data_IF_310921958901
#
_entry.id   IF_310921958901
#
_cell.length_a   1.000
_cell.length_b   1.000
_cell.length_c   1.000
_cell.angle_alpha   90.00
_cell.angle_beta   90.00
_cell.angle_gamma   90.00
#
_symmetry.space_group_name_H-M   'P 1'
#
loop_
_entity.id
_entity.type
_entity.pdbx_description
1 polymer ?
#
# COMPACT_ATOMS: atom_id res chain seq x y z
N UNK A 1 8.97 -20.88 17.52
CA UNK A 1 8.76 -19.66 18.37
C UNK A 1 7.57 -18.44 17.21
N UNK A 2 6.14 -18.31 17.67
CA UNK A 2 5.11 -17.91 16.26
C UNK A 2 5.71 -16.23 17.08
N UNK A 3 5.58 -15.51 16.45
CA UNK A 3 5.38 -13.91 16.67
C UNK A 3 4.39 -13.11 15.91
N UNK A 4 3.25 -13.79 16.52
CA UNK A 4 2.15 -13.03 16.33
C UNK A 4 2.16 -11.30 17.02
N UNK A 5 2.65 -10.43 16.06
CA UNK A 5 1.80 -8.88 16.07
C UNK A 5 0.47 -8.83 15.16
N UNK A 6 -0.43 -8.96 16.10
CA UNK A 6 -1.88 -8.52 15.48
C UNK A 6 -1.96 -7.18 16.25
N UNK A 7 -1.59 -5.89 15.02
CA UNK A 7 -2.25 -4.66 14.82
C UNK A 7 -3.24 -4.94 14.33
N UNK A 8 -4.60 -4.53 15.35
CA UNK A 8 -6.18 -5.35 15.06
C UNK A 8 -6.46 -3.69 14.42
N UNK A 9 -6.76 -4.58 12.80
CA UNK A 9 -8.15 -3.99 12.03
C UNK A 9 -9.59 -3.73 12.76
N UNK A 10 -9.82 -2.49 13.01
CA UNK A 10 -11.02 -1.82 13.53
C UNK A 10 -11.98 -1.91 12.34
N UNK A 11 -12.36 -3.12 11.75
CA UNK A 11 -13.64 -3.87 10.68
C UNK A 11 -13.56 -4.78 10.63
N UNK A 12 -14.60 -5.92 11.33
CA UNK A 12 -14.32 -7.25 11.10
C UNK A 12 -14.19 -8.20 10.28
N UNK A 13 -13.76 -7.97 9.54
CA UNK A 13 -13.26 -9.11 8.58
C UNK A 13 -11.36 -8.72 8.37
N UNK A 14 -10.67 -9.10 8.80
CA UNK A 14 -9.70 -9.32 8.86
C UNK A 14 -8.58 -8.95 7.15
N UNK A 15 -8.37 -7.69 6.87
CA UNK A 15 -7.57 -7.20 6.17
C UNK A 15 -6.38 -8.50 5.72
N UNK A 16 -6.62 -8.84 4.34
CA UNK A 16 -5.83 -9.60 3.88
C UNK A 16 -4.65 -9.60 3.94
N UNK A 17 -3.26 -9.95 4.41
CA UNK A 17 -1.75 -9.25 3.87
C UNK A 17 -1.61 -9.31 2.43
N UNK A 18 -0.96 -8.35 2.23
CA UNK A 18 -0.21 -7.84 0.74
C UNK A 18 0.58 -9.02 0.03
N UNK A 19 1.29 -10.04 1.30
CA UNK A 19 1.96 -11.04 0.69
C UNK A 19 1.42 -12.45 0.28
N UNK A 20 0.06 -12.45 1.19
CA UNK A 20 -1.05 -13.63 1.18
C UNK A 20 -1.24 -13.42 0.02
N UNK A 21 -1.87 -12.13 -0.68
CA UNK A 21 -2.42 -12.24 -2.12
C UNK A 21 -1.83 -12.09 -3.28
N UNK A 22 -0.50 -11.72 -2.95
CA UNK A 22 0.96 -12.01 -3.75
C UNK A 22 0.56 -13.44 -4.34
N UNK A 23 0.57 -14.40 -3.05
CA UNK A 23 1.32 -16.12 -2.82
C UNK A 23 -0.34 -16.45 -3.73
N UNK A 24 -1.40 -16.41 -3.13
CA UNK A 24 -2.63 -16.77 -3.80
C UNK A 24 -2.66 -16.18 -5.09
N UNK A 25 -2.32 -15.24 -5.69
CA UNK A 25 -2.52 -15.11 -7.70
C UNK A 25 -1.57 -15.69 -7.86
N UNK A 26 -0.12 -16.04 -7.26
CA UNK A 26 0.72 -16.38 -8.23
C UNK A 26 0.84 -17.92 -8.24
N UNK A 27 0.38 -18.49 -6.98
CA UNK A 27 -0.22 -20.25 -7.22
C UNK A 27 -1.41 -20.44 -8.16
N UNK A 28 -1.84 -19.61 -8.24
CA UNK A 28 -3.55 -19.89 -8.97
C UNK A 28 -2.65 -19.36 -10.86
N UNK A 29 -2.03 -18.64 -10.88
CA UNK A 29 -1.17 -18.54 -12.40
C UNK A 29 -0.35 -19.34 -12.66
N UNK A 30 0.70 -20.08 -11.41
CA UNK A 30 1.92 -21.35 -12.08
C UNK A 30 0.90 -22.18 -12.00
N UNK A 31 -0.32 -23.09 -11.61
CA UNK A 31 -1.33 -23.59 -12.02
C UNK A 31 -1.78 -23.75 -13.34
N UNK A 32 -2.11 -22.22 -13.54
CA UNK A 32 -2.49 -22.50 -14.86
C UNK A 32 -1.38 -22.01 -15.98
N UNK A 33 -0.24 -21.57 -15.68
CA UNK A 33 0.91 -21.66 -16.81
C UNK A 33 1.27 -23.28 -16.97
N UNK A 34 1.24 -24.37 -16.06
CA UNK A 34 1.38 -25.81 -15.91
C UNK A 34 0.42 -26.13 -17.15
N UNK A 35 -1.06 -25.70 -16.97
CA UNK A 35 -2.16 -25.69 -18.37
C UNK A 35 -1.44 -25.58 -19.58
N UNK A 36 -0.82 -24.28 -19.45
CA UNK A 36 -0.04 -24.05 -21.06
C UNK A 36 1.06 -24.37 -21.56
N UNK A 37 1.39 -25.21 -20.54
CA UNK A 37 2.61 -26.00 -21.07
C UNK A 37 2.89 -27.14 -21.79
N UNK A 38 1.07 -27.30 -22.24
CA UNK A 38 0.92 -28.10 -23.72
C UNK A 38 1.12 -27.18 -25.39
N UNK A 39 1.03 -26.10 -25.16
CA UNK A 39 1.04 -25.39 -26.22
C UNK A 39 1.65 -24.71 -26.80
N UNK A 40 2.98 -24.21 -26.26
CA UNK A 40 4.38 -23.81 -26.37
C UNK A 40 4.09 -22.05 -26.68
N UNK A 41 3.07 -21.53 -26.14
CA UNK A 41 2.96 -20.32 -26.40
C UNK A 41 2.83 -19.23 -25.44
N UNK A 42 3.64 -18.79 -26.06
CA UNK A 42 4.01 -17.22 -24.54
C UNK A 42 3.40 -16.18 -25.12
N UNK A 43 2.91 -16.13 -26.12
CA UNK A 43 2.05 -15.06 -26.90
C UNK A 43 0.58 -15.09 -26.21
N UNK A 44 -0.09 -16.36 -27.01
CA UNK A 44 -1.34 -16.27 -26.22
C UNK A 44 -1.48 -17.10 -24.40
N UNK A 45 -0.70 -17.19 -24.33
CA UNK A 45 -0.37 -16.96 -22.74
C UNK A 45 -1.06 -15.58 -22.12
N UNK A 46 0.05 -14.62 -22.85
CA UNK A 46 0.06 -13.25 -22.52
C UNK A 46 -1.42 -12.93 -22.86
N UNK A 47 -1.97 -12.58 -23.95
CA UNK A 47 -3.07 -12.47 -24.40
C UNK A 47 -4.67 -12.73 -23.10
N UNK A 48 -3.99 -14.14 -22.82
CA UNK A 48 -5.17 -14.74 -22.26
C UNK A 48 -5.05 -14.19 -20.71
N UNK A 49 -3.67 -14.02 -20.34
CA UNK A 49 -3.58 -13.76 -18.81
C UNK A 49 -3.84 -12.81 -18.56
N UNK A 50 -4.26 -11.15 -19.15
CA UNK A 50 -5.26 -10.17 -18.77
C UNK A 50 -6.42 -10.26 -18.10
N UNK A 51 -7.45 -11.10 -19.34
CA UNK A 51 -8.67 -11.46 -19.38
C UNK A 51 -9.05 -12.54 -18.18
N UNK A 52 -7.94 -13.26 -17.85
CA UNK A 52 -8.32 -14.24 -17.06
C UNK A 52 -8.13 -13.80 -15.34
N UNK A 53 -7.18 -13.52 -15.65
CA UNK A 53 -6.56 -12.92 -13.84
C UNK A 53 -6.85 -11.09 -13.24
N UNK A 54 -7.20 -10.56 -14.35
CA UNK A 54 -7.64 -9.19 -14.05
C UNK A 54 -8.58 -9.20 -12.89
N UNK A 55 -9.95 -10.14 -13.35
CA UNK A 55 -11.00 -10.02 -12.07
C UNK A 55 -10.56 -10.34 -10.82
N UNK A 56 -10.15 -11.47 -10.80
CA UNK A 56 -9.08 -12.26 -9.37
C UNK A 56 -8.13 -11.06 -9.11
N UNK A 57 -7.13 -10.45 -9.32
CA UNK A 57 -6.49 -9.29 -8.97
C UNK A 57 -7.33 -8.48 -8.27
N UNK A 58 -8.77 -7.68 -8.79
CA UNK A 58 -9.41 -6.82 -8.33
C UNK A 58 -10.14 -7.21 -7.33
N UNK A 59 -10.79 -8.40 -7.02
CA UNK A 59 -11.25 -8.94 -5.59
C UNK A 59 -10.06 -9.19 -4.48
N UNK A 60 -8.92 -9.89 -4.97
CA UNK A 60 -7.90 -9.55 -3.72
C UNK A 60 -7.60 -8.54 -3.59
N UNK A 61 -7.14 -7.38 -3.99
CA UNK A 61 -6.77 -5.99 -4.21
C UNK A 61 -7.53 -5.33 -3.78
N UNK A 62 -9.22 -5.63 -3.53
CA UNK A 62 -10.39 -5.00 -2.45
C UNK A 62 -10.16 -5.87 -1.10
N UNK A 63 -9.68 -7.07 -0.61
CA UNK A 63 -9.62 -7.65 0.46
C UNK A 63 -7.94 -7.05 1.21
N UNK A 64 -7.29 -6.53 0.37
CA UNK A 64 -6.19 -6.21 1.08
C UNK A 64 -5.97 -4.50 1.10
N UNK A 65 -6.91 -3.96 0.01
CA UNK A 65 -7.18 -2.36 0.35
C UNK A 65 -7.86 -1.84 1.26
N UNK A 66 -7.93 -0.90 2.49
CA UNK A 66 -8.87 -0.56 2.99
C UNK A 66 -9.82 0.88 2.53
N UNK A 67 -11.20 0.44 2.51
CA UNK A 67 -11.62 1.66 1.73
C UNK A 67 -11.74 2.63 2.46
N UNK A 68 -12.13 3.78 1.59
CA UNK A 68 -12.97 5.07 2.27
C UNK A 68 -13.65 4.84 3.29
N UNK A 69 -12.82 5.36 4.17
CA UNK A 69 -13.77 5.31 5.72
C UNK A 69 -13.79 6.72 6.43
N UNK A 70 -15.05 6.94 7.41
CA UNK A 70 -15.13 8.18 8.27
C UNK A 70 -13.60 8.53 8.71
N UNK A 71 -13.25 9.35 9.19
CA UNK A 71 -12.12 9.05 10.45
C UNK A 71 -12.65 9.40 11.86
N UNK A 72 -12.14 7.71 12.00
CA UNK A 72 -12.17 7.38 13.45
C UNK A 72 -11.41 8.08 14.89
N UNK A 73 -11.71 7.80 15.73
CA UNK A 73 -11.54 8.67 17.22
C UNK A 73 -9.59 7.95 17.23
N UNK A 74 -9.56 6.59 16.62
CA UNK A 74 -8.38 5.86 16.66
C UNK A 74 -7.37 6.42 15.54
N UNK A 75 -7.78 7.32 14.74
CA UNK A 75 -7.02 7.56 13.56
C UNK A 75 -6.13 8.88 14.37
N UNK A 76 -7.40 9.67 14.61
CA UNK A 76 -6.99 11.10 15.44
C UNK A 76 -5.86 10.71 16.49
N UNK A 77 -6.04 9.90 17.20
CA UNK A 77 -5.28 9.34 18.76
C UNK A 77 -3.87 8.93 18.09
N UNK A 78 -3.86 8.23 17.01
CA UNK A 78 -2.56 8.03 16.17
C UNK A 78 -1.80 9.29 15.42
N UNK A 79 -2.58 10.05 14.81
CA UNK A 79 -2.15 11.05 13.30
C UNK A 79 -1.63 12.55 14.54
N UNK A 80 -2.37 12.66 15.51
CA UNK A 80 -2.10 14.23 15.77
C UNK A 80 -0.76 14.19 16.30
N UNK A 81 -0.41 12.90 17.19
CA UNK A 81 1.03 12.82 18.12
C UNK A 81 1.77 13.09 17.31
N UNK A 82 1.90 11.51 16.16
CA UNK A 82 2.72 11.45 15.30
C UNK A 82 3.62 13.03 14.41
N UNK A 83 2.11 13.88 14.01
CA UNK A 83 2.79 15.40 13.46
C UNK A 83 3.11 16.13 14.53
N UNK A 84 2.24 16.14 15.58
CA UNK A 84 2.69 17.03 16.83
C UNK A 84 4.51 16.46 17.00
N UNK A 85 4.67 15.48 17.15
CA UNK A 85 6.29 14.92 17.46
C UNK A 85 7.25 15.53 16.47
N UNK A 86 6.69 15.43 14.73
CA UNK A 86 7.18 15.57 14.16
C UNK A 86 7.82 16.82 13.52
N UNK A 87 6.54 18.02 14.10
CA UNK A 87 6.66 19.55 14.13
C UNK A 87 7.75 19.76 15.60
N UNK A 88 7.75 19.09 16.23
CA UNK A 88 8.65 19.11 17.18
C UNK A 88 10.38 19.15 17.15
N UNK A 89 10.26 17.81 16.45
CA UNK A 89 11.58 17.40 16.13
C UNK A 89 11.90 17.98 15.36
N UNK A 90 10.76 19.20 14.28
CA UNK A 90 11.78 20.02 13.46
C UNK A 90 12.08 21.40 13.99
N UNK A 91 11.45 21.61 14.71
CA UNK A 91 11.51 22.89 15.95
C UNK A 91 13.05 22.69 16.80
N UNK A 92 12.82 20.95 17.31
CA UNK A 92 14.25 21.20 18.01
C UNK A 92 15.18 20.90 17.19
N UNK A 93 15.23 20.67 16.08
CA UNK A 93 16.46 20.52 15.10
C UNK A 93 16.98 21.82 14.46
N UNK A 94 15.56 22.90 14.79
CA UNK A 94 15.86 24.64 14.30
C UNK A 94 16.61 24.61 15.66
N UNK A 95 16.33 24.88 16.57
CA UNK A 95 16.89 25.45 17.46
C UNK A 95 18.52 24.87 17.88
N UNK A 96 19.16 23.11 17.70
CA UNK A 96 20.21 23.23 17.80
C UNK A 96 21.02 23.56 16.46
N UNK A 97 20.10 23.68 15.35
CA UNK A 97 21.59 23.85 13.93
C UNK A 97 21.67 25.29 13.89
N UNK A 98 20.21 25.84 14.47
CA UNK A 98 20.16 27.66 13.65
C UNK A 98 20.50 28.51 15.12
N UNK A 99 20.51 28.26 16.39
CA UNK A 99 19.75 28.93 17.75
C UNK A 99 19.56 29.97 17.21
N UNK A 100 18.16 30.34 16.88
CA UNK A 100 17.29 31.05 16.39
C UNK A 100 17.61 32.12 17.99
N UNK A 101 16.85 33.12 17.62
CA UNK A 101 17.02 33.98 19.11
C UNK A 101 15.46 35.40 19.01
N UNK A 102 14.98 35.50 19.50
CA UNK A 102 14.24 36.67 18.95
C UNK A 102 12.93 36.32 18.17
N UNK A 103 12.61 36.52 17.10
CA UNK A 103 11.79 36.78 16.32
C UNK A 103 11.89 35.65 15.53
N UNK A 104 13.33 34.89 15.69
CA UNK A 104 13.36 33.75 14.39
C UNK A 104 12.97 32.84 15.05
N UNK A 105 13.07 33.09 16.36
CA UNK A 105 12.85 31.69 17.45
C UNK A 105 11.00 31.29 16.90
N UNK A 106 9.81 32.60 17.49
CA UNK A 106 8.80 32.54 16.65
C UNK A 106 8.04 31.88 15.49
N UNK A 107 8.81 32.24 14.62
CA UNK A 107 8.83 31.95 13.01
C UNK A 107 9.16 30.33 13.13
N UNK A 108 10.50 29.85 13.27
CA UNK A 108 10.42 28.09 13.47
C UNK A 108 9.32 27.49 13.96
N UNK A 109 9.02 28.06 15.14
CA UNK A 109 7.76 27.64 15.46
C UNK A 109 6.57 27.16 15.29
N UNK A 110 6.34 28.08 14.34
CA UNK A 110 4.82 28.87 13.30
C UNK A 110 4.99 27.45 11.85
N UNK A 111 6.50 27.65 12.09
CA UNK A 111 6.88 26.51 11.14
C UNK A 111 6.19 25.45 11.53
N UNK A 112 6.83 24.98 12.54
CA UNK A 112 6.63 23.24 12.89
C UNK A 112 5.32 23.43 13.40
N UNK A 113 4.32 24.03 13.89
CA UNK A 113 2.53 23.87 13.99
C UNK A 113 2.00 24.02 12.44
N UNK A 114 2.62 24.39 11.44
CA UNK A 114 2.57 24.71 10.41
C UNK A 114 2.26 23.16 9.81
N UNK A 115 3.64 22.39 9.68
CA UNK A 115 3.61 21.15 9.75
C UNK A 115 2.50 20.23 10.06
N UNK A 116 3.16 19.82 11.36
CA UNK A 116 1.86 19.76 12.19
C UNK A 116 -0.12 19.44 11.68
N UNK A 117 -0.64 20.87 11.25
CA UNK A 117 -1.41 20.80 10.91
C UNK A 117 -1.60 20.24 9.36
N UNK A 118 -0.73 20.38 8.55
CA UNK A 118 -0.80 19.99 7.06
C UNK A 118 -0.41 18.70 6.57
N UNK A 119 0.06 18.09 7.90
CA UNK A 119 0.23 16.12 8.15
C UNK A 119 -0.80 16.22 8.36
N UNK A 120 -1.47 16.60 9.70
CA UNK A 120 -2.63 16.05 9.70
C UNK A 120 -3.91 16.19 8.73
N UNK A 121 -4.26 17.57 8.67
CA UNK A 121 -4.53 17.51 7.10
C UNK A 121 -4.93 16.49 5.92
N UNK A 122 -3.35 16.51 5.50
CA UNK A 122 -3.52 15.29 4.25
C UNK A 122 -3.50 13.64 4.78
N UNK A 123 -3.51 13.24 6.03
CA UNK A 123 -3.85 12.07 6.44
C UNK A 123 -5.41 12.04 7.05
N UNK A 124 -6.14 13.24 7.43
CA UNK A 124 -7.42 13.38 6.95
C UNK A 124 -8.15 13.15 5.78
N UNK A 125 -7.62 13.97 4.85
CA UNK A 125 -8.37 13.88 3.32
C UNK A 125 -7.63 12.12 2.46
N UNK A 126 -6.52 11.59 3.21
CA UNK A 126 -6.42 10.55 2.58
C UNK A 126 -6.66 8.87 2.83
N UNK A 127 -7.49 9.40 3.96
CA UNK A 127 -8.06 8.43 4.66
C UNK A 127 -10.10 8.80 4.04
N UNK A 128 -10.62 9.73 3.90
CA UNK A 128 -12.10 10.06 3.47
C UNK A 128 -12.15 10.15 2.15
N UNK A 129 -11.06 10.38 1.05
CA UNK A 129 -11.67 10.46 -0.20
C UNK A 129 -11.20 9.10 -0.35
N UNK A 130 -12.82 9.09 -1.53
CA UNK A 130 -13.31 8.12 -2.21
C UNK A 130 -12.54 7.58 -3.25
N UNK A 131 -11.97 8.66 -4.02
CA UNK A 131 -10.80 9.31 -5.95
C UNK A 131 -9.60 8.67 -4.76
N UNK A 132 -9.32 8.60 -3.67
CA UNK A 132 -7.73 8.33 -3.41
C UNK A 132 -7.96 6.54 -3.47
N UNK A 133 -9.22 6.47 -2.40
CA UNK A 133 -9.16 5.07 -2.08
C UNK A 133 -9.57 4.26 -3.66
N UNK A 134 -9.99 4.34 -4.30
CA UNK A 134 -10.28 3.71 -5.99
C UNK A 134 -9.03 3.94 -6.72
N UNK A 135 -8.05 4.94 -6.33
CA UNK A 135 -6.79 4.76 -6.98
C UNK A 135 -5.43 3.96 -6.50
N UNK A 136 -6.12 3.76 -5.08
CA UNK A 136 -5.25 2.83 -4.41
C UNK A 136 -5.88 1.39 -4.93
N UNK A 137 -6.57 1.07 -5.02
CA UNK A 137 -7.10 -0.35 -5.06
C UNK A 137 -6.76 -0.27 -6.70
N UNK A 138 -6.67 0.37 -7.68
CA UNK A 138 -6.22 0.17 -9.14
C UNK A 138 -4.84 0.06 -8.69
N UNK A 139 -3.79 1.02 -8.45
CA UNK A 139 -2.49 0.56 -8.30
C UNK A 139 -2.00 -0.62 -7.75
N UNK A 140 -3.05 -0.91 -6.65
CA UNK A 140 -2.58 -2.02 -6.01
C UNK A 140 -3.27 -3.65 -6.99
N UNK A 141 -4.14 -3.23 -7.59
CA UNK A 141 -4.64 -4.42 -8.80
C UNK A 141 -3.50 -4.36 -9.65
N UNK A 142 -3.08 -3.36 -10.13
CA UNK A 142 -1.81 -3.26 -11.12
C UNK A 142 -1.01 -4.10 -10.65
N UNK A 143 -0.14 -3.57 -9.38
CA UNK A 143 0.87 -4.52 -8.80
C UNK A 143 1.02 -5.86 -8.74
N UNK A 144 -0.34 -6.21 -8.38
CA UNK A 144 -0.67 -7.60 -8.26
C UNK A 144 -0.51 -8.48 -9.40
N UNK A 145 -1.01 -7.78 -10.59
CA UNK A 145 -1.06 -8.46 -11.95
C UNK A 145 0.87 -8.22 -12.27
N UNK A 146 0.90 -7.18 -12.40
CA UNK A 146 2.42 -6.89 -12.54
C UNK A 146 3.85 -7.85 -11.99
N UNK A 147 3.43 -8.58 -10.77
CA UNK A 147 3.90 -9.65 -9.90
C UNK A 147 3.76 -10.61 -10.46
N UNK A 148 2.43 -11.36 -10.63
CA UNK A 148 1.57 -12.47 -10.99
C UNK A 148 2.19 -12.87 -12.55
N UNK A 149 1.96 -11.74 -13.58
CA UNK A 149 2.75 -11.50 -14.71
C UNK A 149 4.30 -12.32 -14.65
N UNK A 150 5.10 -12.11 -14.15
CA UNK A 150 6.45 -12.18 -13.74
C UNK A 150 6.76 -13.55 -13.76
N UNK A 151 6.01 -14.03 -12.43
CA UNK A 151 6.01 -15.02 -12.10
C UNK A 151 5.60 -16.54 -13.43
N UNK A 152 4.23 -15.94 -14.21
CA UNK A 152 3.97 -17.06 -14.72
C UNK A 152 5.12 -16.62 -16.09
N UNK A 153 5.21 -15.88 -16.49
CA UNK A 153 6.35 -15.67 -17.85
C UNK A 153 7.75 -16.62 -17.32
N UNK A 154 8.44 -15.99 -16.09
CA UNK A 154 9.17 -17.32 -15.92
C UNK A 154 9.50 -18.10 -15.92
N UNK A 155 7.87 -18.69 -15.49
CA UNK A 155 8.29 -19.94 -15.38
C UNK A 155 7.66 -20.52 -16.82
N UNK A 156 7.11 -20.28 -17.43
CA UNK A 156 7.14 -20.60 -19.00
C UNK A 156 8.18 -21.02 -19.59
N UNK A 157 9.11 -19.46 -19.29
CA UNK A 157 10.44 -19.82 -19.80
C UNK A 157 11.42 -20.15 -19.01
N UNK A 158 11.47 -20.82 -18.07
CA UNK A 158 12.19 -21.82 -17.23
C UNK A 158 11.97 -23.35 -17.97
N UNK A 159 10.93 -23.29 -17.78
CA UNK A 159 10.03 -25.02 -18.61
C UNK A 159 10.60 -25.07 -20.49
N UNK A 160 10.80 -24.13 -21.25
CA UNK A 160 10.93 -23.92 -22.29
C UNK A 160 12.60 -24.57 -22.84
N UNK A 161 13.67 -24.28 -21.28
CA UNK A 161 14.93 -23.93 -21.35
C UNK A 161 15.04 -25.73 -21.25
N UNK A 162 14.54 -26.12 -20.45
CA UNK A 162 14.44 -27.90 -20.43
C UNK A 162 13.90 -28.55 -20.98
#
# INVERSE_FOLDING_TARGET
MSNRSGGGSASGVPLMKDGEAVDRLSDRVERWAKKFQRANDEEGFLEGFEAKFRPEAEELARQCTPPARPFGLKEWIIAVPLWLILGAIVFVLSLLVMQPTGIWLWLFAAVGVLIAIIGIGYVYFDTTSEKRAAKRLADKTEWLLGVARRTGTDLIRGLNKR
#
